data_IF_974158287016
#
_entry.id   IF_974158287016
#
_cell.length_a   1.000
_cell.length_b   1.000
_cell.length_c   1.000
_cell.angle_alpha   90.00
_cell.angle_beta   90.00
_cell.angle_gamma   90.00
#
_symmetry.space_group_name_H-M   'P 1'
#
loop_
_entity.id
_entity.type
_entity.pdbx_description
1 polymer ?
#
# COMPACT_ATOMS: atom_id res chain seq x y z
N UNK A 1 0.86 -13.97 -20.37
CA UNK A 1 -0.26 -14.25 -19.80
C UNK A 1 -0.91 -13.64 -18.07
N UNK A 2 -1.35 -12.75 -17.96
CA UNK A 2 -2.10 -11.78 -17.07
C UNK A 2 -2.64 -12.28 -16.14
N UNK A 3 -2.67 -12.41 -14.61
CA UNK A 3 -3.87 -12.65 -13.77
C UNK A 3 -4.30 -11.33 -12.79
N UNK A 4 -5.89 -11.68 -13.03
CA UNK A 4 -6.48 -11.36 -11.38
C UNK A 4 -7.02 -11.80 -10.63
N UNK A 5 -6.01 -11.66 -9.29
CA UNK A 5 -5.39 -12.16 -8.27
C UNK A 5 -6.88 -11.72 -6.97
N UNK A 6 -7.52 -12.40 -6.62
CA UNK A 6 -8.56 -11.94 -5.64
C UNK A 6 -7.99 -12.00 -4.12
N UNK A 7 -8.62 -11.28 -3.17
CA UNK A 7 -7.83 -11.03 -2.05
C UNK A 7 -8.02 -13.04 -1.28
N UNK A 8 -6.77 -13.09 -0.36
CA UNK A 8 -6.51 -14.55 -0.36
C UNK A 8 -5.51 -15.79 -1.14
N UNK A 9 -5.45 -14.71 -2.60
CA UNK A 9 -4.79 -15.44 -3.83
C UNK A 9 -2.88 -15.04 -3.39
N UNK A 10 -2.12 -16.19 -3.50
CA UNK A 10 -0.85 -15.51 -4.03
C UNK A 10 -0.76 -15.59 -5.27
N UNK A 11 0.44 -14.86 -5.84
CA UNK A 11 0.49 -14.44 -7.51
C UNK A 11 2.06 -15.54 -6.85
N UNK A 12 2.49 -16.14 -8.40
CA UNK A 12 3.65 -17.09 -8.74
C UNK A 12 4.53 -16.52 -8.95
N UNK A 13 5.80 -16.59 -9.14
CA UNK A 13 7.16 -16.01 -9.62
C UNK A 13 7.51 -15.37 -8.22
N UNK A 14 8.46 -13.89 -9.00
CA UNK A 14 9.13 -12.89 -8.08
C UNK A 14 7.71 -11.99 -7.62
N UNK A 15 7.71 -12.21 -5.93
CA UNK A 15 6.66 -11.08 -5.53
C UNK A 15 6.72 -10.10 -5.42
N UNK A 16 8.11 -9.03 -5.34
CA UNK A 16 7.97 -7.89 -5.83
C UNK A 16 8.34 -7.41 -7.36
N UNK A 17 7.79 -7.87 -8.38
CA UNK A 17 7.62 -7.80 -9.59
C UNK A 17 6.62 -6.40 -10.75
N UNK A 18 7.15 -5.79 -11.03
CA UNK A 18 5.84 -4.36 -11.06
C UNK A 18 6.72 -3.37 -10.26
N UNK A 19 7.05 -3.43 -9.24
CA UNK A 19 7.22 -3.01 -8.48
C UNK A 19 8.83 -1.38 -8.52
N UNK A 20 8.73 -0.18 -8.70
CA UNK A 20 9.78 0.56 -8.75
C UNK A 20 10.90 0.53 -7.78
N UNK A 21 12.03 0.59 -8.25
CA UNK A 21 13.19 -0.29 -7.42
C UNK A 21 13.32 -0.91 -5.99
N UNK A 22 12.73 -1.69 -6.33
CA UNK A 22 12.44 -3.17 -5.47
C UNK A 22 13.46 -4.01 -4.23
N UNK A 23 14.49 -3.29 -4.56
CA UNK A 23 15.53 -3.26 -4.12
C UNK A 23 15.61 -2.85 -2.77
N UNK A 24 14.48 -1.83 -3.09
CA UNK A 24 14.57 -1.07 -1.33
C UNK A 24 13.61 -2.14 -0.45
N UNK A 25 13.07 -2.45 -1.06
CA UNK A 25 12.01 -3.35 -0.26
C UNK A 25 12.76 -4.67 0.69
N UNK A 26 12.76 -4.82 1.70
CA UNK A 26 13.05 -5.83 3.04
C UNK A 26 11.92 -7.27 2.65
N UNK A 27 11.68 -8.31 1.86
CA UNK A 27 10.30 -8.98 2.04
C UNK A 27 10.28 -9.79 3.02
N UNK A 28 9.25 -9.62 3.96
CA UNK A 28 9.16 -10.27 5.35
C UNK A 28 8.74 -11.67 4.70
N UNK A 29 7.24 -11.78 4.38
CA UNK A 29 6.28 -12.25 3.84
C UNK A 29 6.01 -12.28 2.89
N UNK A 30 5.87 -13.56 1.56
CA UNK A 30 6.26 -13.55 0.01
C UNK A 30 4.73 -13.15 0.36
N UNK A 31 3.48 -13.45 0.40
CA UNK A 31 2.24 -13.72 0.32
C UNK A 31 1.10 -13.98 1.96
N UNK A 32 0.89 -12.12 2.19
CA UNK A 32 0.40 -12.18 3.57
C UNK A 32 -0.90 -11.62 3.43
N UNK A 33 -2.11 -12.09 3.92
CA UNK A 33 -3.52 -11.39 3.51
C UNK A 33 -3.40 -10.89 5.02
N UNK A 34 -4.57 -9.48 5.06
CA UNK A 34 -4.58 -8.96 6.54
C UNK A 34 -6.07 -7.75 5.77
N UNK A 35 -6.50 -7.58 7.10
CA UNK A 35 -7.68 -7.17 6.71
C UNK A 35 -7.72 -5.49 7.78
N UNK A 36 -8.46 -4.66 7.56
CA UNK A 36 -8.70 -3.21 8.18
C UNK A 36 -9.50 -2.61 7.60
N UNK A 37 -9.59 -1.04 7.83
CA UNK A 37 -10.63 0.00 7.66
C UNK A 37 -9.46 0.83 6.94
N UNK A 38 -10.20 1.13 5.96
CA UNK A 38 -9.25 2.18 4.59
C UNK A 38 -9.62 3.64 5.95
N UNK A 39 -8.66 4.10 6.28
CA UNK A 39 -9.14 5.55 6.61
C UNK A 39 -8.50 6.83 5.63
N UNK A 40 -7.53 6.65 5.00
CA UNK A 40 -7.78 7.57 3.50
C UNK A 40 -6.91 7.11 2.46
N UNK A 41 -6.53 7.50 1.38
CA UNK A 41 -6.24 7.20 0.13
C UNK A 41 -4.84 8.44 0.12
N UNK A 42 -3.49 8.30 -0.74
CA UNK A 42 -2.74 9.14 -0.93
C UNK A 42 -2.10 8.66 -2.23
N UNK A 43 -2.09 9.84 -3.53
CA UNK A 43 -1.26 9.37 -5.17
C UNK A 43 0.27 9.98 -4.64
N UNK A 44 1.15 8.58 -4.75
CA UNK A 44 2.43 9.11 -4.66
C UNK A 44 3.43 9.64 -5.86
N UNK A 45 3.90 10.28 -6.44
CA UNK A 45 4.93 10.70 -7.16
C UNK A 45 5.07 9.77 -8.78
N UNK A 46 5.58 8.54 -8.05
CA UNK A 46 5.26 7.52 -9.13
C UNK A 46 4.19 6.88 -9.82
N UNK A 47 3.33 7.21 -9.16
CA UNK A 47 1.76 7.03 -9.58
C UNK A 47 1.57 5.79 -8.54
N UNK A 48 1.99 5.49 -7.82
CA UNK A 48 1.22 4.52 -6.86
C UNK A 48 0.02 5.10 -5.94
N UNK A 49 -0.78 4.30 -5.64
CA UNK A 49 -1.47 4.36 -4.74
C UNK A 49 -1.17 4.30 -3.20
N UNK A 50 -1.07 4.97 -1.83
CA UNK A 50 -1.27 4.73 -0.97
C UNK A 50 -2.99 4.31 0.26
N UNK A 51 -2.83 2.99 0.09
CA UNK A 51 -3.80 2.94 0.75
C UNK A 51 -3.63 2.86 1.95
N UNK A 52 -3.77 3.78 3.66
CA UNK A 52 -3.89 4.00 4.79
C UNK A 52 -5.04 2.98 5.59
N UNK A 53 -4.36 1.59 5.82
CA UNK A 53 -5.30 0.74 6.16
C UNK A 53 -4.83 1.24 7.50
N UNK A 54 -6.10 1.19 8.37
CA UNK A 54 -6.35 0.98 9.95
C UNK A 54 -6.85 -0.48 9.99
N UNK A 55 -5.56 -1.47 10.57
CA UNK A 55 -5.68 -2.32 10.48
C UNK A 55 -5.97 -3.42 11.64
N UNK A 56 -7.33 -4.42 11.19
CA UNK A 56 -7.76 -5.38 12.64
C UNK A 56 -7.29 -5.64 13.52
N UNK A 57 -7.76 -5.34 14.98
CA UNK A 57 -6.94 -5.82 15.85
C UNK A 57 -5.73 -6.92 16.01
N UNK A 58 -6.35 -8.05 15.59
CA UNK A 58 -5.57 -9.32 15.07
C UNK A 58 -3.88 -9.11 14.47
N UNK A 59 -4.25 -8.12 13.37
CA UNK A 59 -3.03 -7.96 12.93
C UNK A 59 -2.36 -6.55 13.24
N UNK A 60 -2.21 -5.84 14.58
CA UNK A 60 -1.50 -4.98 15.17
C UNK A 60 -0.59 -5.30 14.70
N UNK A 61 0.23 -6.38 15.42
CA UNK A 61 1.70 -6.82 15.37
C UNK A 61 1.98 -6.63 13.77
N UNK A 62 1.60 -6.46 13.08
CA UNK A 62 2.42 -6.69 11.66
C UNK A 62 2.51 -4.65 11.05
N UNK A 63 2.65 -4.31 12.54
CA UNK A 63 2.67 -2.87 12.55
C UNK A 63 4.07 -2.53 12.53
N UNK A 64 5.11 -1.77 12.10
CA UNK A 64 6.60 -1.50 12.56
C UNK A 64 6.03 0.28 13.18
N UNK A 65 7.19 0.44 13.86
CA UNK A 65 7.27 1.70 14.96
C UNK A 65 7.27 3.16 13.48
N UNK A 66 7.80 2.46 12.68
CA UNK A 66 7.91 4.14 11.39
C UNK A 66 6.12 4.38 10.89
N UNK A 67 5.48 3.07 10.73
CA UNK A 67 3.92 3.41 10.70
C UNK A 67 3.24 4.43 11.13
N UNK A 68 3.89 4.62 12.23
CA UNK A 68 3.39 6.14 12.90
C UNK A 68 3.24 7.49 12.34
N UNK A 69 4.08 7.37 11.26
CA UNK A 69 4.11 8.23 10.20
C UNK A 69 3.06 8.17 9.23
N UNK A 70 2.59 7.55 9.23
CA UNK A 70 1.80 6.63 7.91
C UNK A 70 0.02 6.96 8.53
N UNK A 71 -0.61 8.48 8.51
CA UNK A 71 -1.60 9.28 9.20
C UNK A 71 -2.20 9.74 8.47
N UNK A 72 -3.52 9.65 8.67
CA UNK A 72 -5.00 10.65 7.94
C UNK A 72 -5.35 11.32 9.02
N UNK A 73 -5.60 12.46 8.26
CA UNK A 73 -6.59 13.51 8.93
C UNK A 73 -7.65 13.18 10.38
N UNK A 74 -8.11 13.17 11.28
CA UNK A 74 -9.28 12.59 11.87
C UNK A 74 -9.02 11.30 12.36
N UNK A 75 -8.48 10.88 12.13
CA UNK A 75 -7.97 9.08 12.30
C UNK A 75 -6.67 9.14 13.18
N UNK A 76 -6.94 9.31 14.54
CA UNK A 76 -5.90 8.30 15.49
C UNK A 76 -5.13 6.95 15.01
N UNK A 77 -3.61 6.77 15.43
CA UNK A 77 -2.78 5.86 15.39
C UNK A 77 -1.81 5.43 14.05
N UNK A 78 -0.83 4.67 13.68
CA UNK A 78 0.20 4.29 12.79
C UNK A 78 -1.51 3.41 11.73
N UNK A 79 -0.97 3.33 10.45
CA UNK A 79 -1.66 2.80 9.28
C UNK A 79 -0.44 2.23 8.42
N UNK A 80 -0.92 0.60 8.50
CA UNK A 80 -0.33 0.05 7.55
C UNK A 80 -0.18 0.41 5.92
N UNK A 81 0.34 0.54 5.20
CA UNK A 81 0.75 1.14 3.92
C UNK A 81 -0.09 -0.16 3.16
N UNK A 82 -0.79 -0.05 2.05
CA UNK A 82 -1.28 -0.97 1.03
C UNK A 82 -0.97 -0.60 -0.45
N UNK A 83 0.09 -0.77 -1.19
CA UNK A 83 0.45 0.02 -2.32
C UNK A 83 -0.16 -0.77 -3.40
N UNK A 84 -1.18 0.25 -4.33
CA UNK A 84 -1.50 -0.56 -5.28
C UNK A 84 -0.72 0.34 -6.52
N UNK A 85 -0.13 -0.58 -7.32
CA UNK A 85 0.72 0.10 -8.31
C UNK A 85 -0.37 -0.25 -9.33
N UNK A 86 0.00 1.08 -10.19
CA UNK A 86 -1.12 1.43 -11.51
C UNK A 86 -1.32 0.13 -12.77
N UNK A 87 -2.39 -0.12 -13.54
CA UNK A 87 -2.23 -1.14 -14.80
C UNK A 87 -0.86 -0.77 -15.74
N UNK A 88 -0.51 0.27 -15.56
CA UNK A 88 0.53 0.64 -16.38
C UNK A 88 1.29 2.13 -15.78
N UNK A 89 2.79 2.31 -16.20
CA UNK A 89 3.47 2.90 -15.81
C UNK A 89 2.71 4.70 -16.15
N UNK A 90 2.51 5.50 -15.12
CA UNK A 90 2.94 6.78 -15.28
C UNK A 90 4.15 7.64 -15.74
N UNK A 91 4.47 8.23 -17.00
CA UNK A 91 5.31 9.07 -17.34
C UNK A 91 6.58 7.83 -17.25
N UNK A 92 8.06 8.30 -18.25
CA UNK A 92 8.93 7.85 -18.58
C UNK A 92 9.96 7.44 -17.35
N UNK A 93 9.91 8.16 -16.52
CA UNK A 93 10.53 8.04 -15.08
C UNK A 93 10.38 6.69 -14.02
N UNK A 94 9.00 6.07 -14.50
CA UNK A 94 8.80 4.95 -13.73
C UNK A 94 8.48 3.95 -14.56
N UNK A 95 9.22 3.47 -15.79
CA UNK A 95 8.51 2.64 -16.86
C UNK A 95 8.51 1.23 -16.51
N UNK A 96 8.88 0.78 -15.00
CA UNK A 96 8.69 -0.47 -14.30
C UNK A 96 7.82 -0.24 -13.60
N UNK A 97 7.00 0.79 -13.43
CA UNK A 97 6.24 0.78 -12.10
C UNK A 97 4.87 0.53 -12.79
N UNK A 98 4.79 -0.73 -12.77
CA UNK A 98 2.65 -1.58 -12.91
C UNK A 98 2.61 -2.79 -12.71
N UNK A 99 1.35 -3.27 -12.91
CA UNK A 99 1.51 -4.46 -12.83
C UNK A 99 1.28 -5.28 -14.13
N UNK A 100 1.55 -4.64 -14.99
CA UNK A 100 1.64 -4.96 -16.10
C UNK A 100 3.12 -5.53 -16.37
N UNK A 101 4.32 -5.32 -16.12
CA UNK A 101 5.60 -5.78 -15.65
C UNK A 101 5.47 -6.80 -14.51
N UNK A 102 4.69 -6.49 -13.65
CA UNK A 102 4.31 -7.79 -12.51
C UNK A 102 3.77 -8.63 -13.12
N UNK A 103 3.17 -8.88 -14.44
CA UNK A 103 2.30 -10.19 -14.56
C UNK A 103 1.12 -10.29 -13.55
N UNK A 104 0.28 -9.27 -13.48
CA UNK A 104 -1.15 -9.32 -12.61
C UNK A 104 -2.20 -8.25 -13.07
N UNK A 105 -3.19 -8.27 -12.91
CA UNK A 105 -4.16 -7.01 -13.38
C UNK A 105 -4.23 -6.45 -11.97
N UNK A 106 -4.04 -5.20 -11.83
CA UNK A 106 -3.93 -4.39 -10.16
C UNK A 106 -5.36 -4.49 -10.16
N UNK A 107 -4.82 -4.56 -8.20
CA UNK A 107 -6.72 -4.40 -7.57
C UNK A 107 -7.62 -3.56 -7.60
N UNK A 108 -9.31 -3.47 -7.86
CA UNK A 108 -10.35 -2.73 -7.48
C UNK A 108 -9.59 -1.14 -6.39
N UNK A 109 -9.57 -0.49 -6.51
CA UNK A 109 -9.28 0.88 -5.66
C UNK A 109 -10.58 1.08 -4.82
N UNK A 110 -10.00 0.66 -3.10
CA UNK A 110 -11.05 0.81 -1.98
C UNK A 110 -11.48 2.39 -2.06
N UNK A 111 -12.52 2.13 -1.31
CA UNK A 111 -12.96 3.70 -0.65
C UNK A 111 -12.31 3.73 1.05
N UNK A 112 -12.08 5.12 1.29
CA UNK A 112 -12.31 5.64 2.54
C UNK A 112 -13.62 4.98 3.21
N UNK A 113 -13.70 4.76 4.60
CA UNK A 113 -14.19 3.82 5.44
C UNK A 113 -14.64 2.43 5.00
N UNK A 114 -14.14 1.71 3.68
CA UNK A 114 -14.20 0.32 3.25
C UNK A 114 -14.16 -0.38 4.66
N UNK A 115 -14.40 -1.40 4.58
CA UNK A 115 -13.47 -2.38 5.05
C UNK A 115 -13.03 -3.36 4.38
N UNK A 116 -11.78 -3.68 4.76
CA UNK A 116 -11.39 -4.38 2.88
C UNK A 116 -10.60 -5.81 3.71
N UNK A 117 -9.95 -7.00 2.49
CA UNK A 117 -9.13 -7.78 2.95
C UNK A 117 -8.17 -7.44 1.85
N UNK A 118 -7.02 -7.81 1.96
CA UNK A 118 -6.12 -6.90 1.11
C UNK A 118 -4.91 -8.06 1.07
N UNK A 119 -4.61 -8.67 -0.23
CA UNK A 119 -3.29 -9.83 0.21
C UNK A 119 -2.02 -9.33 -0.98
N UNK A 120 -1.03 -9.22 -0.77
CA UNK A 120 -0.26 -9.09 -1.62
C UNK A 120 1.19 -9.48 -0.53
N UNK A 121 2.99 -9.48 -0.97
CA UNK A 121 4.20 -9.58 0.11
C UNK A 121 4.11 -8.23 0.99
N UNK A 122 4.22 -8.63 2.31
CA UNK A 122 4.60 -8.32 3.34
C UNK A 122 6.22 -7.21 3.73
N UNK A 123 6.38 -6.28 3.27
CA UNK A 123 7.29 -6.03 3.22
C UNK A 123 7.64 -4.53 4.31
N UNK A 124 9.50 -4.73 4.37
CA UNK A 124 9.46 -3.27 4.93
C UNK A 124 10.15 -2.37 4.00
N UNK A 125 9.92 -1.45 3.79
CA UNK A 125 10.28 -0.37 2.83
C UNK A 125 11.19 0.53 3.78
N UNK A 126 12.89 0.19 3.49
CA UNK A 126 14.02 1.00 4.10
C UNK A 126 14.74 1.93 2.94
N UNK A 127 13.84 2.97 2.41
CA UNK A 127 14.24 3.64 1.54
C UNK A 127 14.26 5.10 2.17
N UNK A 128 16.47 4.70 2.22
CA UNK A 128 16.53 6.26 3.37
C UNK A 128 16.59 7.44 2.54
N UNK A 129 16.21 7.60 1.31
CA UNK A 129 15.63 9.19 1.01
C UNK A 129 14.47 9.66 1.80
N UNK A 130 13.49 8.24 2.72
CA UNK A 130 12.61 8.90 3.52
C UNK A 130 13.16 10.29 4.01
N UNK A 131 14.04 10.02 4.83
CA UNK A 131 14.87 10.45 6.15
C UNK A 131 14.66 12.76 4.99
N UNK A 132 15.08 12.81 3.97
CA UNK A 132 15.04 13.87 3.51
C UNK A 132 14.22 14.02 3.63
N UNK A 133 13.11 13.74 3.07
CA UNK A 133 11.41 14.18 2.28
C UNK A 133 10.45 14.40 3.89
N UNK A 134 10.97 13.53 4.92
CA UNK A 134 10.48 13.95 6.27
C UNK A 134 10.92 14.41 7.10
N UNK A 135 12.12 15.50 6.39
CA UNK A 135 12.80 16.68 7.08
C UNK A 135 13.67 15.99 8.28
N UNK A 136 14.11 15.02 8.78
CA UNK A 136 15.05 14.25 9.73
C UNK A 136 13.98 13.45 10.58
N UNK A 137 12.76 13.57 10.22
CA UNK A 137 12.12 11.58 10.58
C UNK A 137 12.78 11.05 10.06
N UNK A 138 12.75 9.75 11.04
CA UNK A 138 13.26 8.30 11.21
C UNK A 138 12.14 8.06 9.95
N UNK A 139 12.00 8.33 9.17
CA UNK A 139 10.65 7.76 8.27
C UNK A 139 10.74 6.70 6.78
N UNK A 140 12.13 6.06 7.43
CA UNK A 140 12.76 3.99 7.31
C UNK A 140 11.76 3.64 7.81
N UNK A 141 11.84 2.34 7.37
CA UNK A 141 11.08 0.59 7.75
C UNK A 141 10.05 1.17 8.32
N UNK A 142 8.75 1.89 7.53
CA UNK A 142 7.67 1.18 7.74
C UNK A 142 7.44 0.07 6.89
N UNK A 143 6.51 -0.43 7.67
CA UNK A 143 5.56 -2.01 7.20
C UNK A 143 4.73 -1.55 6.08
N UNK A 144 4.92 -2.32 4.96
CA UNK A 144 3.51 -2.34 4.10
C UNK A 144 3.19 -3.76 3.41
N UNK A 145 1.44 -3.73 2.45
CA UNK A 145 1.66 -4.71 1.60
C UNK A 145 2.10 -4.24 0.44
N UNK A 146 2.92 -4.58 -0.30
CA UNK A 146 3.50 -3.64 -1.54
C UNK A 146 4.12 -4.62 -2.51
N UNK A 147 3.29 -4.51 -3.74
CA UNK A 147 2.15 -4.65 -4.34
C UNK A 147 0.84 -5.42 -3.93
N UNK A 148 -0.11 -4.28 -3.70
CA UNK A 148 -1.18 -5.26 -3.22
C UNK A 148 -1.98 -6.36 -4.89
N UNK A 149 -1.48 -6.65 -4.52
CA UNK A 149 -2.30 -8.07 -5.71
C UNK A 149 -3.70 -8.47 -5.76
N UNK A 150 -3.74 -8.14 -4.46
CA UNK A 150 -5.71 -8.05 -4.31
C UNK A 150 -6.29 -7.49 -3.48
N UNK A 151 -7.78 -6.85 -3.78
CA UNK A 151 -8.28 -6.01 -2.83
C UNK A 151 -9.61 -6.88 -2.48
N UNK A 152 -10.34 -6.95 -1.63
CA UNK A 152 -11.83 -7.22 -1.47
C UNK A 152 -12.56 -6.03 -0.25
N UNK A 153 -13.33 -5.52 -1.04
CA UNK A 153 -14.47 -4.77 0.06
C UNK A 153 -15.44 -6.14 0.99
N UNK A 154 -14.97 -6.18 2.22
CA UNK A 154 -15.93 -7.03 3.15
C UNK A 154 -16.78 -6.03 3.56
N UNK A 155 -17.14 -4.75 3.73
CA UNK A 155 -18.23 -3.60 4.33
C UNK A 155 -17.77 -2.62 3.80
N UNK A 156 -18.75 -2.04 2.77
CA UNK A 156 -18.70 -1.00 2.06
C UNK A 156 -18.57 0.34 2.94
N UNK A 157 -18.45 1.18 3.02
CA UNK A 157 -18.66 2.38 3.47
C UNK A 157 -19.78 2.75 3.22
N UNK A 158 -20.40 3.97 3.96
CA UNK A 158 -21.44 4.62 3.58
C UNK A 158 -21.65 5.93 2.56
N UNK A 159 -21.80 5.64 1.91
CA UNK A 159 -21.96 6.96 0.58
C UNK A 159 -22.09 8.75 1.15
N UNK A 160 -20.85 9.02 0.40
CA UNK A 160 -20.96 10.37 1.09
C UNK A 160 -19.47 10.60 2.33
N UNK A 161 -18.69 9.36 2.67
CA UNK A 161 -17.68 9.80 2.74
C UNK A 161 -16.80 10.38 1.87
N UNK A 162 -16.47 11.91 2.70
CA UNK A 162 -15.29 12.77 1.85
C UNK A 162 -14.06 11.44 1.08
N UNK A 163 -13.50 11.61 0.16
CA UNK A 163 -12.17 10.96 -0.16
C UNK A 163 -11.22 12.17 0.92
N UNK A 164 -10.86 11.68 1.80
CA UNK A 164 -9.94 12.59 2.60
C UNK A 164 -8.43 11.83 1.86
N UNK A 165 -7.42 12.72 1.16
CA UNK A 165 -6.66 12.48 0.41
C UNK A 165 -5.84 13.13 1.62
N UNK A 166 -5.17 11.98 2.20
CA UNK A 166 -4.48 11.94 3.29
C UNK A 166 -3.20 13.68 3.03
N UNK A 167 -2.78 14.06 4.23
CA UNK A 167 -1.97 15.50 4.17
C UNK A 167 -1.08 15.22 2.71
N UNK A 168 -0.66 16.30 1.76
CA UNK A 168 0.23 16.63 1.01
C UNK A 168 1.34 16.37 1.97
N UNK A 169 3.17 15.52 0.96
CA UNK A 169 4.42 16.06 1.86
C UNK A 169 4.24 17.58 1.82
N UNK A 170 4.88 18.07 2.63
CA UNK A 170 4.93 19.39 3.10
C UNK A 170 4.17 20.21 4.06
N UNK A 171 3.68 20.06 5.12
CA UNK A 171 3.03 20.89 6.02
C UNK A 171 3.66 20.62 7.72
#
# INVERSE_FOLDING_TARGET
MKFTLQAGQCKWGPPLAGVYLSGRLRLVDRCRTVSGTVDCLKLEPDGDYHVRLRVDEQSAALLASANDLQTCTGHAGPHLVVEIIPQHSHGVLFRTNNADAGGFNDPPMPAPGDHVTVTGPYVIDTNSLHRILYQGRAAENWAEIHPAWGIRVDKASTPGAPNDYGPEFGD
#
